data_IF_748342288096
#
_entry.id   IF_748342288096
#
_cell.length_a   1.000
_cell.length_b   1.000
_cell.length_c   1.000
_cell.angle_alpha   90.00
_cell.angle_beta   90.00
_cell.angle_gamma   90.00
#
_symmetry.space_group_name_H-M   'P 1'
#
loop_
_entity.id
_entity.type
_entity.pdbx_description
1 polymer ?
#
# COMPACT_ATOMS: atom_id res chain seq x y z
N UNK A 1 -9.28 15.94 10.54
CA UNK A 1 -8.73 14.79 9.88
C UNK A 1 -7.09 14.41 10.20
N UNK A 2 -6.31 15.39 10.23
CA UNK A 2 -4.95 15.01 10.54
C UNK A 2 -5.03 14.12 12.31
N UNK A 3 -5.95 14.48 13.12
CA UNK A 3 -5.85 13.77 14.21
C UNK A 3 -6.83 12.13 13.96
N UNK A 4 -7.70 12.01 13.04
CA UNK A 4 -8.20 11.05 12.95
C UNK A 4 -7.37 10.11 12.01
N UNK A 5 -6.42 10.67 11.15
CA UNK A 5 -5.51 9.40 10.24
C UNK A 5 -4.48 9.31 11.29
N UNK A 6 -3.97 10.16 12.33
CA UNK A 6 -2.86 9.97 12.94
C UNK A 6 -3.29 8.35 14.10
N UNK A 7 -4.36 8.69 14.60
CA UNK A 7 -5.14 8.09 15.97
C UNK A 7 -5.11 6.29 14.80
N UNK A 8 -5.88 6.03 13.33
CA UNK A 8 -5.72 5.25 12.71
C UNK A 8 -4.16 4.64 12.69
N UNK A 9 -3.40 5.07 12.69
CA UNK A 9 -2.25 4.35 12.14
C UNK A 9 -1.30 4.58 13.45
N UNK A 10 -1.83 5.15 14.82
CA UNK A 10 -1.09 4.75 15.51
C UNK A 10 -1.96 3.58 16.41
N UNK A 11 -3.03 3.10 16.20
CA UNK A 11 -3.94 1.73 16.41
C UNK A 11 -3.62 0.79 15.82
N UNK A 12 -3.22 0.73 14.50
CA UNK A 12 -2.31 -0.51 13.46
C UNK A 12 -1.08 -0.52 14.12
N UNK A 13 -0.23 0.11 14.45
CA UNK A 13 0.82 0.46 14.86
C UNK A 13 0.84 -0.83 16.32
N UNK A 14 0.07 -0.04 17.11
CA UNK A 14 -0.64 -0.82 18.12
C UNK A 14 -0.98 -2.37 18.31
N UNK A 15 -1.82 -2.48 17.32
CA UNK A 15 -2.49 -4.11 17.01
C UNK A 15 -1.05 -4.56 16.70
N UNK A 16 0.25 -4.19 15.55
CA UNK A 16 1.45 -5.40 15.55
C UNK A 16 2.28 -5.19 16.39
N UNK A 17 2.79 -4.45 17.63
CA UNK A 17 3.17 -4.11 18.62
C UNK A 17 2.79 -4.95 19.49
N UNK A 18 1.85 -4.86 20.26
CA UNK A 18 1.03 -5.48 21.25
C UNK A 18 1.37 -7.08 21.34
N UNK A 19 1.24 -7.00 20.20
CA UNK A 19 1.74 -8.90 19.72
C UNK A 19 3.18 -9.40 19.33
N UNK A 20 3.74 -7.99 19.08
CA UNK A 20 5.09 -8.32 19.06
C UNK A 20 5.26 -8.94 17.41
N UNK A 21 4.50 -8.52 16.57
CA UNK A 21 4.73 -8.65 15.35
C UNK A 21 4.44 -10.40 14.90
N UNK A 22 3.79 -11.27 15.94
CA UNK A 22 3.53 -12.78 16.03
C UNK A 22 2.06 -12.92 15.76
N UNK A 23 1.85 -14.28 15.63
CA UNK A 23 0.38 -14.75 15.43
C UNK A 23 0.30 -15.00 16.82
N UNK A 24 -1.45 -15.11 17.51
CA UNK A 24 -1.33 -15.40 18.68
C UNK A 24 -1.65 -17.22 18.65
N UNK A 25 -1.21 -18.00 19.80
CA UNK A 25 -1.45 -19.05 19.40
C UNK A 25 -2.92 -20.05 19.19
N UNK A 26 -2.97 -20.70 18.33
CA UNK A 26 -4.38 -21.40 18.22
C UNK A 26 -5.17 -20.61 16.92
N UNK A 27 -4.12 -19.31 16.61
CA UNK A 27 -5.38 -18.75 15.43
C UNK A 27 -4.69 -19.48 13.95
N UNK A 28 -4.79 -18.81 12.89
CA UNK A 28 -5.08 -19.64 11.72
C UNK A 28 -3.59 -19.35 11.10
N UNK A 29 -2.86 -18.00 11.29
CA UNK A 29 -1.62 -18.24 10.81
C UNK A 29 -0.53 -18.21 11.66
N UNK A 30 -0.26 -18.87 13.09
CA UNK A 30 0.02 -19.73 13.99
C UNK A 30 -0.04 -21.33 13.46
N UNK A 31 -1.31 -21.63 12.93
CA UNK A 31 -1.14 -23.38 12.62
C UNK A 31 -0.42 -23.07 11.28
N UNK A 32 -1.00 -21.96 10.24
CA UNK A 32 0.07 -22.61 9.16
C UNK A 32 1.39 -22.59 9.16
N UNK A 33 2.04 -21.89 10.43
CA UNK A 33 3.38 -21.37 10.65
C UNK A 33 3.75 -22.98 11.43
N UNK A 34 3.22 -23.38 11.82
CA UNK A 34 3.82 -24.92 12.60
C UNK A 34 3.66 -26.01 11.93
N UNK A 35 2.33 -26.18 10.94
CA UNK A 35 2.50 -26.91 10.22
C UNK A 35 2.59 -26.57 9.20
N UNK A 36 3.80 -26.29 8.79
CA UNK A 36 3.93 -25.43 7.09
C UNK A 36 4.66 -26.69 6.36
N UNK A 37 3.55 -27.50 5.72
CA UNK A 37 4.13 -28.64 4.25
C UNK A 37 5.23 -27.56 3.52
N UNK A 38 5.58 -26.69 3.81
CA UNK A 38 6.40 -25.86 2.48
C UNK A 38 7.94 -25.32 2.93
N UNK A 39 7.90 -25.72 4.38
CA UNK A 39 9.57 -25.78 5.01
C UNK A 39 10.41 -26.48 4.39
N UNK A 40 11.31 -25.68 3.87
CA UNK A 40 12.72 -25.76 3.44
C UNK A 40 13.53 -25.62 4.49
N UNK A 41 15.08 -25.73 3.73
CA UNK A 41 16.32 -25.64 3.97
C UNK A 41 16.40 -23.90 4.47
N UNK A 42 15.44 -22.79 3.81
CA UNK A 42 15.49 -21.84 4.19
C UNK A 42 14.54 -21.28 4.98
N UNK A 43 14.10 -21.79 5.88
CA UNK A 43 12.94 -21.85 7.17
C UNK A 43 11.58 -22.17 6.53
N UNK A 44 10.42 -21.22 7.34
CA UNK A 44 8.92 -21.73 6.74
C UNK A 44 8.44 -20.54 5.65
N UNK A 45 8.10 -20.79 4.81
CA UNK A 45 7.63 -20.03 4.01
C UNK A 45 6.44 -19.21 4.93
N UNK A 46 5.44 -20.20 5.00
CA UNK A 46 4.37 -19.72 5.93
C UNK A 46 4.63 -18.00 6.98
N UNK A 47 6.06 -18.55 7.76
CA UNK A 47 7.03 -17.24 8.49
C UNK A 47 7.41 -16.29 7.70
N UNK A 48 7.57 -16.26 6.56
CA UNK A 48 7.61 -15.05 5.88
C UNK A 48 6.82 -14.20 5.35
N UNK A 49 5.60 -14.90 5.05
CA UNK A 49 4.31 -14.15 5.03
C UNK A 49 4.23 -13.20 5.87
N UNK A 50 3.78 -14.05 7.08
CA UNK A 50 3.45 -13.12 8.16
C UNK A 50 4.57 -11.74 8.36
N UNK A 51 6.13 -11.80 8.05
CA UNK A 51 7.21 -10.91 7.98
C UNK A 51 6.56 -10.17 6.99
N UNK A 52 6.16 -10.22 5.76
CA UNK A 52 5.71 -9.90 4.98
C UNK A 52 4.66 -8.94 5.41
N UNK A 53 4.02 -9.28 5.81
CA UNK A 53 2.34 -8.76 6.64
C UNK A 53 2.79 -7.77 7.55
N UNK A 54 3.61 -7.76 8.63
CA UNK A 54 4.38 -6.60 9.45
C UNK A 54 5.13 -5.72 9.08
N UNK A 55 5.66 -6.33 8.22
CA UNK A 55 6.78 -4.94 6.99
C UNK A 55 5.62 -3.69 6.46
N UNK A 56 4.48 -4.78 5.90
CA UNK A 56 3.45 -3.72 4.95
C UNK A 56 2.61 -3.32 6.16
N UNK A 57 2.09 -3.41 7.27
CA UNK A 57 1.13 -3.31 7.83
C UNK A 57 2.09 -1.79 8.61
N UNK A 58 3.28 -1.94 9.06
CA UNK A 58 4.39 -1.12 9.48
C UNK A 58 4.15 0.06 8.29
N UNK A 59 4.60 0.28 6.93
CA UNK A 59 4.75 1.03 5.75
C UNK A 59 3.27 1.99 5.66
N UNK A 60 2.31 1.21 6.10
CA UNK A 60 1.15 1.92 5.71
C UNK A 60 0.97 2.48 7.16
N UNK A 61 1.38 2.30 8.51
CA UNK A 61 1.43 3.19 9.74
C UNK A 61 2.32 4.35 9.35
N UNK A 62 3.49 4.35 8.83
CA UNK A 62 4.59 5.41 8.67
C UNK A 62 4.00 6.35 7.66
N UNK A 63 3.36 6.06 6.72
CA UNK A 63 3.04 6.54 5.67
C UNK A 63 1.61 7.47 6.09
N UNK A 64 1.24 6.39 6.77
CA UNK A 64 -0.28 7.29 7.69
C UNK A 64 0.25 8.50 8.29
N UNK A 65 1.39 8.18 9.57
CA UNK A 65 1.57 9.61 10.41
C UNK A 65 2.39 10.23 9.38
N UNK A 66 3.23 10.09 8.11
CA UNK A 66 3.87 11.25 7.21
C UNK A 66 2.90 11.88 7.02
N UNK A 67 1.44 11.35 6.45
CA UNK A 67 0.21 12.50 6.07
C UNK A 67 -0.47 12.98 7.05
N UNK A 68 -0.34 12.61 8.41
CA UNK A 68 -0.72 13.65 9.20
C UNK A 68 -0.14 14.85 9.66
N UNK A 69 1.08 14.68 9.50
CA UNK A 69 1.97 15.55 9.63
C UNK A 69 2.07 16.69 8.64
N UNK A 70 1.98 16.18 7.32
CA UNK A 70 1.83 16.95 5.93
C UNK A 70 0.29 18.05 6.47
N UNK A 71 -0.49 17.43 7.12
CA UNK A 71 -1.81 18.30 6.88
C UNK A 71 -1.95 18.94 8.35
N UNK A 72 -0.96 18.60 9.10
CA UNK A 72 -0.96 19.71 10.19
C UNK A 72 -0.12 20.99 9.48
N UNK A 73 0.95 20.84 8.99
CA UNK A 73 1.76 21.72 8.76
C UNK A 73 0.99 23.32 8.00
N UNK A 74 -0.51 22.68 7.56
CA UNK A 74 -1.31 23.55 6.66
C UNK A 74 -0.28 24.47 5.53
N UNK A 75 0.24 23.87 5.10
CA UNK A 75 1.37 23.78 3.46
C UNK A 75 0.13 23.29 2.70
N UNK A 76 -0.04 23.49 1.10
CA UNK A 76 -0.69 22.69 0.58
C UNK A 76 0.73 22.28 0.06
N UNK A 77 0.49 20.37 -0.13
CA UNK A 77 1.71 19.69 -0.52
C UNK A 77 1.10 18.91 -1.37
N UNK A 78 1.69 18.42 -2.74
CA UNK A 78 1.30 17.73 -3.22
C UNK A 78 2.20 16.27 -3.12
N UNK A 79 3.22 16.44 -2.25
CA UNK A 79 3.60 15.09 -1.55
C UNK A 79 2.67 14.04 -0.50
N UNK A 80 1.28 14.76 -0.48
CA UNK A 80 0.45 14.24 0.40
C UNK A 80 0.07 13.12 0.00
N UNK A 81 -0.06 13.32 -1.20
CA UNK A 81 -0.51 12.26 -2.39
C UNK A 81 0.69 10.85 -2.65
N UNK A 82 1.84 11.22 -2.89
CA UNK A 82 2.68 10.05 -2.79
C UNK A 82 2.79 9.06 -1.57
N UNK A 83 2.79 9.93 -0.22
CA UNK A 83 2.23 9.31 1.33
C UNK A 83 1.00 8.74 1.12
N UNK A 84 0.14 8.84 0.64
CA UNK A 84 -1.25 8.19 1.26
C UNK A 84 -1.27 7.09 -0.39
N UNK A 85 -0.77 7.05 -1.39
CA UNK A 85 -0.93 6.22 -2.00
C UNK A 85 0.37 5.05 -1.39
N UNK A 86 1.17 5.40 -0.89
CA UNK A 86 2.44 4.30 -0.28
C UNK A 86 1.61 4.00 0.93
N UNK A 87 0.86 4.54 1.37
CA UNK A 87 -0.26 3.72 2.36
C UNK A 87 -1.30 3.02 2.29
N UNK A 88 -1.68 3.26 0.96
CA UNK A 88 -3.16 2.29 0.44
C UNK A 88 -2.15 1.13 -0.60
N UNK A 89 -0.79 1.40 -1.11
CA UNK A 89 -0.11 0.24 -1.98
C UNK A 89 0.42 -0.88 -0.81
N UNK A 90 0.75 -0.28 0.30
CA UNK A 90 1.15 -1.22 1.58
C UNK A 90 0.21 -2.27 2.22
N UNK A 91 -0.87 -1.29 2.26
CA UNK A 91 -2.05 -2.07 2.82
C UNK A 91 -2.88 -2.91 1.65
N UNK A 92 -2.87 -2.63 0.13
CA UNK A 92 -3.58 -3.68 -0.42
C UNK A 92 -2.76 -5.13 -0.14
N UNK A 93 -1.43 -5.23 -0.28
CA UNK A 93 -0.38 -5.72 -0.34
C UNK A 93 -0.42 -6.75 0.87
N UNK A 94 -0.82 -6.02 1.66
CA UNK A 94 -0.78 -6.87 3.47
C UNK A 94 -2.26 -7.36 3.11
N UNK A 95 -3.47 -6.84 2.61
CA UNK A 95 -4.31 -7.49 2.27
C UNK A 95 -4.86 -8.85 1.71
N UNK A 96 -3.77 -8.48 0.58
CA UNK A 96 -3.66 -9.55 -0.39
C UNK A 96 -3.13 -11.04 0.15
N UNK A 97 -2.15 -10.90 1.04
CA UNK A 97 -1.34 -11.66 2.00
C UNK A 97 -2.28 -12.68 3.08
N UNK A 98 -3.14 -11.77 3.62
CA UNK A 98 -4.04 -12.43 4.60
C UNK A 98 -5.23 -12.03 3.78
N UNK A 99 -5.84 -12.20 2.83
CA UNK A 99 -7.32 -12.74 2.19
C UNK A 99 -7.82 -14.02 3.33
N UNK A 100 -8.77 -13.70 3.87
CA UNK A 100 -9.73 -14.94 4.33
C UNK A 100 -9.80 -16.02 3.53
N UNK A 101 -10.07 -15.57 2.05
CA UNK A 101 -10.84 -16.47 1.19
C UNK A 101 -9.37 -17.58 0.32
N UNK A 102 -8.41 -17.39 0.97
CA UNK A 102 -7.17 -18.40 0.19
C UNK A 102 -6.78 -19.45 1.30
N UNK A 103 -6.48 -20.09 0.93
CA UNK A 103 -5.86 -21.29 1.92
C UNK A 103 -4.28 -21.21 2.18
N UNK A 104 -4.06 -22.00 2.85
CA UNK A 104 -2.24 -21.72 3.16
C UNK A 104 -1.54 -22.08 1.64
N UNK A 105 -1.20 -22.96 0.70
CA UNK A 105 -0.79 -22.85 -0.31
C UNK A 105 -0.77 -22.00 -1.23
N UNK A 106 -2.17 -21.16 -1.50
CA UNK A 106 -2.07 -19.99 -2.14
C UNK A 106 -1.81 -19.14 -1.52
N UNK A 107 -1.48 -18.83 0.09
CA UNK A 107 -0.73 -17.56 0.74
C UNK A 107 0.81 -17.49 0.61
N UNK A 108 1.24 -18.70 0.84
CA UNK A 108 2.23 -18.87 0.23
C UNK A 108 3.19 -18.65 -0.94
N UNK A 109 2.29 -19.23 -1.88
CA UNK A 109 2.78 -19.16 -3.48
C UNK A 109 2.58 -17.38 -3.60
N UNK A 110 1.85 -16.55 -2.90
CA UNK A 110 1.56 -15.27 -3.38
C UNK A 110 3.11 -14.25 -2.52
N UNK A 111 3.16 -15.10 -0.99
CA UNK A 111 4.52 -14.49 -0.32
C UNK A 111 5.61 -15.18 -0.94
N UNK A 112 5.98 -16.03 -1.54
CA UNK A 112 7.54 -16.40 -2.41
C UNK A 112 7.22 -15.69 -3.99
N UNK A 113 5.83 -15.13 -4.62
CA UNK A 113 5.67 -14.51 -5.91
C UNK A 113 6.36 -13.16 -5.36
N UNK A 114 5.74 -12.10 -4.03
CA UNK A 114 6.27 -10.97 -3.91
C UNK A 114 8.15 -10.73 -3.90
N UNK A 115 8.71 -12.03 -2.86
CA UNK A 115 9.30 -12.03 -2.69
C UNK A 115 10.63 -12.41 -4.31
N UNK A 116 10.14 -12.84 -4.80
CA UNK A 116 10.86 -13.38 -6.23
C UNK A 116 10.82 -12.31 -6.67
N UNK A 117 9.69 -11.25 -6.88
CA UNK A 117 9.40 -9.86 -7.84
C UNK A 117 11.03 -9.16 -7.64
N UNK A 118 10.84 -9.01 -5.85
CA UNK A 118 11.85 -8.72 -5.44
C UNK A 118 13.29 -8.56 -5.90
N UNK A 119 13.75 -9.62 -5.47
CA UNK A 119 15.25 -10.88 -6.02
C UNK A 119 15.52 -10.19 -7.28
N UNK A 120 14.37 -10.41 -8.37
CA UNK A 120 14.66 -10.08 -9.84
C UNK A 120 15.04 -8.70 -10.04
N UNK A 121 14.38 -7.65 -9.29
CA UNK A 121 13.90 -5.90 -9.43
C UNK A 121 15.61 -5.94 -8.80
N UNK A 122 15.78 -6.18 -8.00
CA UNK A 122 17.38 -6.17 -7.31
C UNK A 122 18.31 -6.22 -8.59
N UNK A 123 18.40 -7.80 -8.74
CA UNK A 123 19.10 -7.84 -9.54
C UNK A 123 19.39 -7.25 -10.87
N UNK A 124 18.29 -6.60 -11.38
CA UNK A 124 18.10 -5.68 -12.54
C UNK A 124 18.84 -4.61 -12.30
N UNK A 125 18.14 -3.98 -11.06
CA UNK A 125 19.09 -3.02 -10.54
C UNK A 125 21.02 -3.15 -10.70
N UNK A 126 21.30 -3.93 -10.57
CA UNK A 126 22.80 -4.17 -10.30
C UNK A 126 23.28 -4.23 -11.72
N UNK A 127 22.30 -5.14 -13.00
CA UNK A 127 22.76 -4.81 -14.16
C UNK A 127 22.96 -3.43 -14.85
N UNK A 128 22.07 -2.87 -14.14
CA UNK A 128 21.79 -1.46 -15.05
C UNK A 128 23.36 -0.83 -14.06
N UNK A 129 23.73 -1.23 -12.93
CA UNK A 129 24.87 -0.31 -12.31
C UNK A 129 26.14 -1.08 -12.98
N UNK A 130 25.87 -2.44 -13.36
CA UNK A 130 27.51 -3.26 -13.42
C UNK A 130 28.87 -2.83 -14.02
N UNK A 131 28.95 -1.42 -14.14
CA UNK A 131 30.14 -0.74 -14.97
C UNK A 131 30.41 0.05 -14.04
N UNK A 132 29.77 0.41 -13.11
CA UNK A 132 30.19 1.32 -12.01
C UNK A 132 30.34 0.64 -10.42
N UNK A 133 30.08 -0.31 -10.29
CA UNK A 133 30.22 -1.15 -8.92
C UNK A 133 31.32 -2.43 -9.14
N UNK A 134 32.42 -2.28 -8.31
CA UNK A 134 33.15 -3.27 -7.95
C UNK A 134 32.98 -4.91 -8.05
N UNK A 135 31.70 -4.76 -7.27
CA UNK A 135 31.27 -6.10 -6.83
C UNK A 135 29.94 -7.13 -7.39
N UNK A 136 29.75 -6.17 -8.47
CA UNK A 136 28.21 -6.29 -9.44
C UNK A 136 27.89 -7.55 -9.51
N UNK A 137 29.00 -8.25 -10.17
CA UNK A 137 29.02 -9.82 -10.87
C UNK A 137 28.55 -10.41 -9.58
N UNK A 138 29.99 -10.33 -9.01
CA UNK A 138 29.64 -11.10 -7.28
C UNK A 138 27.96 -11.25 -6.86
N UNK A 139 27.18 -9.82 -6.82
CA UNK A 139 26.21 -9.89 -6.05
C UNK A 139 25.16 -10.75 -7.30
N UNK A 140 25.40 -10.28 -8.40
CA UNK A 140 24.67 -10.48 -9.24
C UNK A 140 24.80 -12.25 -9.36
N UNK A 141 25.83 -13.06 -9.32
CA UNK A 141 25.52 -14.35 -9.37
C UNK A 141 25.06 -15.00 -8.19
N UNK A 142 25.32 -13.61 -6.94
CA UNK A 142 24.65 -14.17 -5.86
C UNK A 142 22.46 -14.01 -5.61
N UNK A 143 22.62 -13.37 -6.78
CA UNK A 143 20.81 -13.52 -6.83
C UNK A 143 20.57 -14.42 -7.81
N UNK A 144 21.01 -14.39 -9.12
CA UNK A 144 20.99 -16.15 -9.83
C UNK A 144 20.76 -17.17 -8.71
N UNK A 145 21.93 -17.54 -7.83
CA UNK A 145 21.94 -18.61 -7.09
C UNK A 145 20.49 -19.45 -5.94
N UNK A 146 20.20 -17.48 -5.66
CA UNK A 146 19.13 -17.55 -4.87
C UNK A 146 17.94 -17.65 -5.76
N UNK A 147 17.62 -17.27 -6.80
CA UNK A 147 16.83 -17.86 -8.08
C UNK A 147 16.56 -19.49 -8.51
N UNK A 148 17.73 -20.04 -8.84
CA UNK A 148 17.72 -21.76 -9.07
C UNK A 148 17.25 -21.83 -7.80
N UNK A 149 17.53 -21.89 -6.29
CA UNK A 149 17.03 -22.58 -5.55
C UNK A 149 15.43 -22.50 -5.37
N UNK A 150 14.47 -21.28 -5.70
CA UNK A 150 13.23 -20.76 -5.59
C UNK A 150 13.45 -21.87 -6.61
N UNK A 151 13.48 -21.83 -7.80
CA UNK A 151 12.88 -22.81 -8.88
C UNK A 151 12.97 -24.16 -8.61
N UNK A 152 13.96 -24.70 -8.13
CA UNK A 152 14.38 -26.13 -6.95
C UNK A 152 12.90 -26.68 -5.91
N UNK A 153 13.07 -25.51 -5.33
CA UNK A 153 11.72 -25.27 -3.75
C UNK A 153 10.56 -25.41 -4.66
N UNK A 154 10.25 -24.41 -5.47
CA UNK A 154 8.59 -24.63 -6.41
C UNK A 154 8.81 -26.03 -7.10
N UNK A 155 9.65 -26.87 -7.65
CA UNK A 155 8.90 -28.07 -8.31
C UNK A 155 8.61 -28.80 -6.94
N UNK A 156 9.72 -29.09 -6.06
CA UNK A 156 9.72 -30.01 -4.83
C UNK A 156 8.38 -29.52 -4.09
N UNK A 157 7.42 -28.51 -4.45
CA UNK A 157 6.22 -28.39 -3.69
C UNK A 157 4.97 -28.34 -4.87
N UNK A 158 5.22 -28.61 -6.05
CA UNK A 158 4.33 -28.65 -7.07
C UNK A 158 3.74 -27.26 -7.43
N UNK A 159 4.44 -26.19 -6.92
CA UNK A 159 4.72 -24.94 -8.02
C UNK A 159 4.93 -25.29 -9.29
N UNK A 160 4.52 -24.51 -10.48
CA UNK A 160 4.78 -24.42 -11.61
C UNK A 160 5.72 -22.97 -11.61
N UNK A 161 7.15 -22.87 -12.04
CA UNK A 161 7.85 -21.95 -12.12
C UNK A 161 7.83 -21.36 -13.63
N UNK A 162 7.44 -19.91 -13.67
CA UNK A 162 7.31 -19.46 -15.04
C UNK A 162 8.98 -18.85 -14.98
N UNK A 163 9.60 -18.87 -16.47
CA UNK A 163 10.91 -18.13 -16.87
C UNK A 163 10.76 -16.67 -16.58
N UNK A 164 11.60 -16.14 -15.94
CA UNK A 164 11.64 -14.74 -15.93
C UNK A 164 11.87 -14.04 -16.86
N UNK A 165 10.89 -13.09 -18.08
CA UNK A 165 11.09 -12.53 -19.06
C UNK A 165 11.75 -11.16 -18.56
N UNK A 166 13.02 -10.57 -19.53
CA UNK A 166 13.77 -9.24 -19.18
C UNK A 166 13.32 -8.37 -18.69
N UNK A 167 11.95 -8.20 -18.55
CA UNK A 167 10.94 -7.12 -18.01
C UNK A 167 10.33 -7.59 -17.46
N UNK A 168 9.80 -8.71 -16.98
CA UNK A 168 8.30 -9.54 -16.15
C UNK A 168 9.66 -10.46 -14.83
N UNK A 169 9.22 -10.12 -13.57
CA UNK A 169 9.68 -11.53 -12.98
C UNK A 169 9.47 -12.58 -12.66
N UNK A 170 9.89 -13.54 -12.38
CA UNK A 170 9.37 -14.89 -12.36
C UNK A 170 8.46 -15.05 -11.30
N UNK A 171 7.01 -15.99 -11.80
CA UNK A 171 6.55 -16.33 -11.00
C UNK A 171 5.79 -17.81 -10.62
N UNK A 172 5.40 -18.15 -9.73
CA UNK A 172 4.94 -19.10 -9.27
C UNK A 172 3.10 -19.35 -10.08
N UNK A 173 2.72 -20.21 -10.65
CA UNK A 173 1.38 -20.79 -11.51
C UNK A 173 1.32 -19.07 -11.65
N UNK A 174 0.99 -18.03 -11.46
CA UNK A 174 0.13 -17.25 -12.10
C UNK A 174 0.85 -16.18 -11.62
N UNK A 175 0.47 -14.48 -12.35
CA UNK A 175 1.10 -13.53 -12.36
C UNK A 175 0.87 -12.83 -11.15
N UNK A 176 1.75 -11.93 -10.37
CA UNK A 176 1.56 -10.96 -9.36
C UNK A 176 0.36 -10.07 -9.74
N UNK A 177 -0.53 -9.71 -9.27
CA UNK A 177 -1.64 -8.47 -9.59
C UNK A 177 -1.07 -7.15 -9.37
N UNK A 178 -1.40 -6.59 -10.43
CA UNK A 178 -0.93 -4.86 -10.06
C UNK A 178 -1.38 -3.92 -9.14
N UNK A 179 -0.19 -3.69 -8.73
CA UNK A 179 -1.14 -2.54 -7.48
C UNK A 179 -2.38 -1.73 -7.45
N UNK A 180 -2.74 -1.51 -9.44
CA UNK A 180 -3.93 -0.92 -9.24
C UNK A 180 -4.88 -2.19 -9.41
N UNK A 181 -4.72 -3.48 -9.43
CA UNK A 181 -5.45 -3.98 -9.50
C UNK A 181 -5.77 -4.76 -8.05
N UNK A 182 -4.99 -4.52 -6.90
CA UNK A 182 -4.49 -4.89 -5.65
C UNK A 182 -5.71 -3.74 -5.07
N UNK A 183 -5.56 -2.48 -5.30
CA UNK A 183 -6.54 -1.38 -4.66
C UNK A 183 -7.87 -1.71 -4.97
N UNK A 184 -8.05 -2.09 -6.60
CA UNK A 184 -9.54 -2.23 -6.79
C UNK A 184 -10.51 -3.54 -6.26
N UNK A 185 -9.38 -4.76 -5.73
CA UNK A 185 -10.20 -5.61 -5.20
C UNK A 185 -10.35 -5.42 -4.20
N UNK A 186 -9.19 -4.79 -3.27
CA UNK A 186 -9.14 -4.75 -1.60
C UNK A 186 -9.48 -3.70 -0.73
N UNK A 187 -9.49 -2.65 -1.61
CA UNK A 187 -9.89 -0.80 -1.09
C UNK A 187 -11.15 -1.09 -1.25
N UNK A 188 -11.14 -1.17 -2.86
CA UNK A 188 -12.60 -0.64 -3.83
C UNK A 188 -13.14 -1.78 -4.48
N UNK A 189 -13.75 -2.70 -3.58
CA UNK A 189 -14.32 -4.08 -3.83
C UNK A 189 -15.87 -4.06 -4.72
N UNK A 190 -15.73 -2.94 -4.03
CA UNK A 190 -17.69 -2.94 -4.65
C UNK A 190 -17.47 -1.72 -5.96
N UNK A 191 -16.34 -1.12 -6.52
CA UNK A 191 -16.48 -0.36 -7.42
C UNK A 191 -15.11 -0.13 -8.06
N UNK A 192 -14.65 -1.27 -8.91
CA UNK A 192 -13.26 -1.29 -9.19
C UNK A 192 -12.52 -0.34 -10.14
N UNK A 193 -13.73 0.36 -11.04
CA UNK A 193 -13.43 1.89 -11.89
C UNK A 193 -12.85 2.66 -10.93
N UNK A 194 -13.78 2.67 -9.91
CA UNK A 194 -13.34 3.94 -9.14
C UNK A 194 -11.87 3.79 -8.16
N UNK A 195 -11.29 2.39 -8.26
CA UNK A 195 -10.30 2.28 -7.34
C UNK A 195 -9.04 2.32 -8.57
N UNK A 196 -9.11 1.99 -9.79
CA UNK A 196 -8.60 2.37 -10.86
C UNK A 196 -8.59 4.13 -11.21
N UNK A 197 -9.52 4.46 -11.08
CA UNK A 197 -9.07 5.60 -11.37
C UNK A 197 -8.54 6.75 -10.00
N UNK A 198 -9.06 6.30 -9.32
CA UNK A 198 -8.42 7.19 -8.18
C UNK A 198 -6.55 6.71 -7.82
N UNK A 199 -6.61 5.71 -8.00
CA UNK A 199 -4.87 5.29 -8.47
C UNK A 199 -4.16 5.83 -9.01
N UNK A 200 -4.75 5.47 -10.68
CA UNK A 200 -4.17 6.40 -11.43
C UNK A 200 -4.12 8.26 -11.13
N UNK A 201 -5.05 8.96 -10.58
CA UNK A 201 -4.99 9.88 -9.89
C UNK A 201 -3.90 10.22 -9.16
N UNK A 202 -3.24 9.47 -7.84
CA UNK A 202 -2.46 9.70 -7.02
C UNK A 202 -1.46 9.37 -7.20
N UNK A 203 -1.62 8.37 -8.60
CA UNK A 203 0.13 7.95 -9.38
C UNK A 203 0.32 9.21 -10.12
N UNK A 204 -0.40 9.96 -10.76
CA UNK A 204 -0.03 10.82 -11.89
C UNK A 204 0.19 12.10 -11.03
N UNK A 205 -0.11 12.64 -9.81
CA UNK A 205 0.36 13.69 -9.11
C UNK A 205 2.16 13.14 -8.66
N UNK A 206 2.12 11.97 -7.54
CA UNK A 206 3.48 11.43 -6.86
C UNK A 206 4.55 11.11 -8.36
N UNK A 207 4.26 10.83 -9.41
CA UNK A 207 4.98 10.85 -10.56
C UNK A 207 5.63 12.22 -11.42
N UNK A 208 4.44 13.39 -10.85
CA UNK A 208 4.54 14.90 -11.86
C UNK A 208 3.97 14.96 -13.03
N UNK A 209 3.36 13.99 -13.54
CA UNK A 209 2.30 13.79 -14.31
C UNK A 209 1.66 15.47 -14.66
N UNK A 210 1.74 16.20 -16.11
CA UNK A 210 1.62 17.14 -16.01
C UNK A 210 -0.26 17.14 -15.80
N UNK A 211 -0.45 16.30 -16.86
CA UNK A 211 -2.19 15.81 -16.41
C UNK A 211 -2.59 15.75 -14.81
N UNK A 212 -1.81 15.66 -13.90
CA UNK A 212 -2.02 14.93 -12.44
C UNK A 212 -2.07 16.27 -11.89
N UNK A 213 -0.58 17.07 -12.47
CA UNK A 213 -0.63 18.75 -11.63
C UNK A 213 -2.19 19.31 -12.27
N UNK A 214 -2.04 19.74 -13.45
CA UNK A 214 -2.80 20.25 -13.88
C UNK A 214 -4.43 20.35 -13.05
N UNK A 215 -4.68 18.71 -13.14
CA UNK A 215 -6.14 19.48 -12.31
C UNK A 215 -5.77 19.48 -10.83
N UNK A 216 -4.92 19.95 -10.39
CA UNK A 216 -5.04 20.26 -8.96
C UNK A 216 -5.02 21.69 -9.09
N UNK A 217 -5.15 22.53 -10.29
CA UNK A 217 -4.87 23.80 -10.23
C UNK A 217 -6.49 24.33 -10.52
N UNK A 218 -6.54 25.19 -9.75
CA UNK A 218 -8.16 26.21 -9.93
C UNK A 218 -7.25 27.70 -10.11
N UNK A 219 -7.93 28.54 -10.72
CA UNK A 219 -8.32 30.31 -10.73
C UNK A 219 -8.24 30.67 -9.44
N UNK A 220 -7.34 31.69 -9.25
CA UNK A 220 -7.74 32.03 -7.89
C UNK A 220 -8.20 34.06 -8.76
N UNK A 221 -8.57 34.42 -7.75
CA UNK A 221 -9.18 35.76 -7.60
C UNK A 221 -8.37 36.87 -8.27
N UNK A 222 -7.29 37.07 -8.76
CA UNK A 222 -6.15 37.92 -9.41
C UNK A 222 -6.37 37.07 -10.94
N UNK A 223 -7.07 36.16 -11.12
CA UNK A 223 -6.96 35.58 -12.47
C UNK A 223 -5.43 34.71 -12.69
N UNK A 224 -4.88 34.68 -12.03
CA UNK A 224 -3.65 33.78 -11.36
C UNK A 224 -4.77 32.42 -11.79
N UNK A 225 -3.28 30.75 -11.41
CA UNK A 225 -3.96 29.65 -10.62
C UNK A 225 -3.14 29.61 -9.15
N UNK A 226 -4.14 28.85 -8.64
CA UNK A 226 -3.73 28.16 -7.15
C UNK A 226 -3.92 26.43 -6.91
N UNK A 227 -3.47 26.11 -6.50
CA UNK A 227 -3.55 24.34 -6.03
C UNK A 227 -5.17 24.31 -4.98
N UNK A 228 -5.77 23.33 -5.44
CA UNK A 228 -7.09 23.44 -4.98
C UNK A 228 -7.06 22.02 -4.04
N UNK A 229 -7.06 23.21 -2.63
CA UNK A 229 -7.06 22.11 -1.06
C UNK A 229 -7.91 22.85 -0.22
N UNK A 230 -9.40 22.58 -1.05
CA UNK A 230 -10.40 22.64 -0.11
C UNK A 230 -10.49 21.49 0.52
N UNK A 231 -11.33 21.40 1.87
CA UNK A 231 -11.43 20.26 2.78
C UNK A 231 -11.84 19.26 2.13
N UNK A 232 -13.16 19.09 1.73
CA UNK A 232 -13.67 17.71 0.69
C UNK A 232 -13.15 17.38 -0.46
N UNK A 233 -11.98 17.93 -1.20
CA UNK A 233 -10.90 17.34 -2.33
C UNK A 233 -9.99 16.70 -1.71
N UNK A 234 -9.31 17.53 -0.37
CA UNK A 234 -8.25 17.08 0.41
C UNK A 234 -8.82 15.96 0.84
N UNK A 235 -9.94 15.74 1.62
CA UNK A 235 -10.20 14.57 2.27
C UNK A 235 -10.99 13.13 1.11
N UNK A 236 -11.57 13.95 -0.05
CA UNK A 236 -11.47 12.85 -1.31
C UNK A 236 -10.09 12.00 -1.38
N UNK A 237 -9.03 13.01 -1.71
CA UNK A 237 -7.81 12.40 -1.90
C UNK A 237 -7.46 11.44 -1.27
N UNK A 238 -7.49 11.54 0.36
CA UNK A 238 -6.84 11.32 1.40
C UNK A 238 -7.73 9.56 1.67
N UNK A 239 -8.95 9.17 1.35
CA UNK A 239 -9.65 8.38 1.56
C UNK A 239 -8.85 7.04 1.70
N UNK A 240 -8.28 6.99 0.53
CA UNK A 240 -7.69 5.64 0.20
C UNK A 240 -6.72 4.73 1.32
N UNK A 241 -5.90 5.82 1.42
CA UNK A 241 -5.19 5.08 2.71
C UNK A 241 -5.93 4.81 3.99
N UNK A 242 -6.68 5.43 5.16
CA UNK A 242 -7.24 4.90 5.97
C UNK A 242 -8.54 3.97 5.30
N UNK A 243 -9.07 4.14 4.55
CA UNK A 243 -9.98 2.61 3.82
C UNK A 243 -9.18 1.42 3.48
N UNK A 244 -7.81 1.61 2.71
CA UNK A 244 -6.61 0.56 2.67
C UNK A 244 -6.41 -0.03 4.16
N UNK A 245 -6.44 0.89 5.20
CA UNK A 245 -5.38 0.73 6.54
C UNK A 245 -7.11 -0.40 7.39
N UNK A 246 -8.30 0.02 7.01
CA UNK A 246 -9.36 -0.72 7.44
C UNK A 246 -9.59 -2.06 6.93
N UNK A 247 -9.28 -2.03 5.45
CA UNK A 247 -9.27 -3.39 5.36
C UNK A 247 -8.12 -4.20 5.34
N UNK A 248 -7.19 -3.93 5.16
CA UNK A 248 -6.11 -4.82 5.64
C UNK A 248 -5.86 -4.99 7.40
N UNK A 249 -6.57 -4.12 8.50
CA UNK A 249 -7.20 -5.05 10.03
C UNK A 249 -8.10 -6.16 9.60
N UNK A 250 -9.37 -5.88 8.51
CA UNK A 250 -10.60 -6.74 8.45
C UNK A 250 -9.77 -8.30 8.09
N UNK A 251 -8.67 -8.23 7.39
CA UNK A 251 -8.07 -9.72 7.28
C UNK A 251 -7.15 -10.11 7.66
N UNK A 252 -6.16 -9.36 8.54
CA UNK A 252 -4.98 -9.45 9.49
C UNK A 252 -5.73 -9.90 10.29
N UNK A 253 -6.32 -9.27 11.17
CA UNK A 253 -7.17 -9.78 12.54
C UNK A 253 -7.35 -10.93 12.66
N UNK A 254 -8.61 -11.62 11.88
CA UNK A 254 -9.07 -13.26 11.68
C UNK A 254 -8.02 -14.11 11.45
N UNK A 255 -7.18 -13.77 10.77
CA UNK A 255 -6.05 -14.47 10.29
C UNK A 255 -4.37 -14.81 11.50
N UNK A 256 -3.91 -13.77 11.95
CA UNK A 256 -3.10 -13.70 13.39
C UNK A 256 -3.72 -14.04 14.49
N UNK A 257 -4.97 -13.77 14.55
CA UNK A 257 -5.61 -14.17 16.13
C UNK A 257 -5.77 -12.73 16.86
N UNK A 258 -5.23 -11.61 16.30
CA UNK A 258 -5.45 -10.34 17.07
C UNK A 258 -6.38 -9.73 17.21
N UNK A 259 -6.17 -9.00 17.94
CA UNK A 259 -7.51 -8.22 19.14
C UNK A 259 -7.80 -6.85 18.65
N UNK A 260 -8.91 -6.57 17.55
CA UNK A 260 -9.06 -5.68 16.99
C UNK A 260 -9.30 -4.10 17.86
N UNK A 261 -9.71 -4.57 19.54
CA UNK A 261 -10.76 -3.68 20.08
C UNK A 261 -9.71 -2.43 20.05
N UNK A 262 -8.64 -2.10 19.99
CA UNK A 262 -8.28 -0.40 19.72
C UNK A 262 -8.95 -0.15 18.55
N UNK A 263 -8.62 -0.44 17.15
CA UNK A 263 -9.48 -0.06 16.35
C UNK A 263 -10.43 -0.24 16.18
N UNK A 264 -11.68 -0.83 16.81
CA UNK A 264 -13.37 -0.61 16.55
C UNK A 264 -13.83 0.92 17.01
N UNK A 265 -12.97 2.00 17.60
CA UNK A 265 -13.36 3.37 17.67
C UNK A 265 -12.63 3.93 16.68
N UNK A 266 -11.51 3.83 15.93
CA UNK A 266 -11.13 4.96 15.32
C UNK A 266 -11.44 4.71 13.96
N UNK A 267 -12.14 3.73 13.36
CA UNK A 267 -12.07 3.47 11.79
C UNK A 267 -13.63 3.83 11.97
N UNK A 268 -14.80 3.17 12.61
CA UNK A 268 -16.18 4.05 12.86
C UNK A 268 -15.79 5.37 12.67
N UNK A 269 -15.12 6.38 13.34
CA UNK A 269 -14.87 7.76 13.85
C UNK A 269 -14.15 8.73 12.82
N UNK A 270 -13.30 7.54 11.97
CA UNK A 270 -12.47 7.99 10.76
C UNK A 270 -14.04 8.18 9.79
N UNK A 271 -14.97 7.20 9.49
CA UNK A 271 -15.91 6.83 8.46
C UNK A 271 -16.89 8.57 8.68
N UNK A 272 -17.41 8.80 10.07
CA UNK A 272 -18.28 9.99 10.18
C UNK A 272 -17.71 10.73 10.35
N UNK A 273 -16.50 11.31 9.89
CA UNK A 273 -15.63 12.14 9.90
C UNK A 273 -15.70 12.31 8.11
N UNK A 274 -15.62 11.59 7.64
CA UNK A 274 -15.74 11.61 6.19
C UNK A 274 -16.72 12.29 5.66
N UNK A 275 -17.62 11.32 5.76
CA UNK A 275 -18.97 11.70 5.90
C UNK A 275 -19.56 12.91 6.08
N UNK A 276 -19.37 13.99 7.48
CA UNK A 276 -19.14 14.72 7.54
C UNK A 276 -18.62 16.31 6.56
N UNK A 277 -17.37 15.48 6.16
CA UNK A 277 -16.73 16.35 4.90
C UNK A 277 -17.29 16.56 3.98
N UNK A 278 -18.25 15.32 3.45
CA UNK A 278 -18.53 14.86 2.33
C UNK A 278 -20.05 15.61 1.88
N UNK A 279 -20.88 16.13 3.10
CA UNK A 279 -21.82 16.34 3.44
C UNK A 279 -21.44 17.96 3.80
N UNK A 280 -20.30 18.93 3.45
CA UNK A 280 -20.78 20.15 4.43
C UNK A 280 -20.59 20.43 2.83
N UNK A 281 -21.53 21.71 2.53
CA UNK A 281 -21.64 22.54 1.43
C UNK A 281 -20.31 23.18 1.14
N UNK A 282 -19.79 22.87 -0.43
CA UNK A 282 -19.35 23.27 -1.14
C UNK A 282 -18.83 24.87 -1.15
N UNK A 283 -17.85 25.57 -0.20
CA UNK A 283 -17.79 26.78 -0.54
C UNK A 283 -17.47 26.62 -2.14
N UNK A 284 -18.18 27.44 -2.84
CA UNK A 284 -17.95 27.84 -3.76
C UNK A 284 -17.05 28.44 -4.26
N UNK A 285 -16.04 28.73 -5.19
CA UNK A 285 -15.49 29.88 -5.71
C UNK A 285 -15.94 31.02 -5.16
N UNK A 286 -15.68 31.67 -4.38
CA UNK A 286 -15.54 33.33 -3.28
C UNK A 286 -16.14 33.58 -4.27
N UNK A 287 -17.11 34.86 -4.53
CA UNK A 287 -17.41 35.82 -5.27
C UNK A 287 -16.55 36.26 -5.91
N UNK A 288 -16.10 36.50 -7.32
CA UNK A 288 -15.14 36.87 -7.70
C UNK A 288 -15.27 38.56 -7.00
N UNK A 289 -14.30 38.85 -6.47
CA UNK A 289 -14.13 40.56 -6.06
C UNK A 289 -14.27 41.41 -7.23
N UNK A 290 -15.12 41.92 -7.37
CA UNK A 290 -15.26 43.19 -8.37
C UNK A 290 -14.50 43.96 -8.07
N UNK A 291 -13.25 44.05 -8.74
CA UNK A 291 -12.16 45.06 -8.91
C UNK A 291 -12.46 45.46 -9.75
N UNK A 292 -12.83 46.89 -9.47
CA UNK A 292 -13.24 47.77 -10.53
C UNK A 292 -11.88 47.71 -11.63
N UNK A 293 -11.26 47.86 -12.82
CA UNK A 293 -10.55 48.01 -13.80
C UNK A 293 -10.21 49.93 -13.28
N UNK A 294 -10.65 50.58 -12.55
CA UNK A 294 -9.88 51.95 -12.13
C UNK A 294 -8.95 51.57 -11.24
N UNK A 295 -8.66 50.39 -10.70
CA UNK A 295 -7.38 50.35 -9.41
C UNK A 295 -6.48 50.11 -9.95
N UNK A 296 -6.06 49.73 -11.54
CA UNK A 296 -4.80 49.30 -11.72
C UNK A 296 -3.93 50.63 -12.53
#
# INVERSE_FOLDING_TARGET
MADTIVRVADDVGALVSSNGGRPVPGSQAAKECNDDPFRDEWGSPAMSVVGSLILTATACQDHLRAASILLRSRTVTLSLHTVIRGAAEAAAIGSYLADPAIDQRERVRRGLNLRLAGVCQERWALQCFAGSEPDAATKIAGYDHVLDRFERAAAEHGFTFAAADRFKPAFLDEKIPSTTELLSRYVFPGTPMLGKSYYNGLSAVAHSQLNGLMRKLIPDEAGGMQVNATAQVTALELLAGPLAASTLVEHTVPWMGWDPTALNASIPAMFDLWGRIADAPYPGPGPAANRDPADV
#
